data_IF_863873330854
#
_entry.id   IF_863873330854
#
_cell.length_a   1.000
_cell.length_b   1.000
_cell.length_c   1.000
_cell.angle_alpha   90.00
_cell.angle_beta   90.00
_cell.angle_gamma   90.00
#
_symmetry.space_group_name_H-M   'P 1'
#
loop_
_entity.id
_entity.type
_entity.pdbx_description
1 polymer ?
#
# COMPACT_ATOMS: atom_id res chain seq x y z
N UNK A 1 32.93 52.54 -43.18
CA UNK A 1 32.50 51.57 -44.14
C UNK A 1 32.44 50.45 -43.06
N UNK A 2 30.33 50.64 -43.65
CA UNK A 2 29.74 49.18 -42.99
C UNK A 2 29.82 48.55 -41.87
N UNK A 3 28.66 48.57 -41.22
CA UNK A 3 27.10 47.90 -41.11
C UNK A 3 27.03 47.01 -41.68
N UNK A 4 26.10 46.18 -40.22
CA UNK A 4 26.04 44.96 -40.34
C UNK A 4 25.73 43.71 -39.36
N UNK A 5 25.12 43.12 -38.52
CA UNK A 5 23.83 42.91 -38.75
C UNK A 5 23.23 42.53 -37.47
N UNK A 6 21.81 42.91 -36.64
CA UNK A 6 21.28 42.53 -35.81
C UNK A 6 20.32 41.10 -36.14
N UNK A 7 19.96 40.01 -34.96
CA UNK A 7 18.85 38.69 -34.99
C UNK A 7 18.29 38.39 -33.95
N UNK A 8 17.49 39.29 -33.13
CA UNK A 8 16.60 38.60 -32.36
C UNK A 8 15.39 38.39 -32.88
N UNK A 9 14.88 36.94 -33.12
CA UNK A 9 13.47 36.65 -33.30
C UNK A 9 12.65 36.80 -32.05
N UNK A 10 11.51 37.85 -32.70
CA UNK A 10 10.38 37.89 -32.17
C UNK A 10 9.67 37.45 -32.88
N UNK A 11 9.05 36.31 -32.59
CA UNK A 11 7.66 35.70 -33.30
C UNK A 11 6.14 35.58 -32.50
N UNK A 12 5.51 36.50 -33.08
CA UNK A 12 4.17 36.80 -32.54
C UNK A 12 3.14 36.01 -33.12
N UNK A 13 2.23 34.93 -32.24
CA UNK A 13 0.87 34.77 -32.90
C UNK A 13 0.34 35.23 -31.82
N UNK A 14 -0.47 36.41 -32.65
CA UNK A 14 -2.10 36.41 -33.38
C UNK A 14 -3.20 35.63 -32.62
N UNK A 15 -4.13 36.76 -31.77
CA UNK A 15 -5.20 36.27 -31.42
C UNK A 15 -6.38 36.83 -32.42
N UNK A 16 -7.54 35.95 -32.24
CA UNK A 16 -8.48 35.79 -33.33
C UNK A 16 -9.65 35.00 -33.24
N UNK A 17 -10.53 35.08 -33.64
CA UNK A 17 -11.62 35.20 -32.37
C UNK A 17 -13.10 34.03 -32.75
N UNK A 18 -13.97 33.99 -32.03
CA UNK A 18 -15.57 33.96 -32.58
C UNK A 18 -15.93 32.10 -31.94
N UNK A 19 -17.29 32.45 -30.75
CA UNK A 19 -18.45 32.49 -31.05
C UNK A 19 -19.42 32.33 -29.73
N UNK A 20 -19.96 33.13 -29.52
CA UNK A 20 -21.26 32.92 -28.34
C UNK A 20 -22.58 32.34 -28.78
N UNK A 21 -22.96 31.93 -28.16
CA UNK A 21 -24.10 31.33 -27.66
C UNK A 21 -25.13 30.80 -28.12
N UNK A 22 -25.87 29.92 -27.55
CA UNK A 22 -27.30 29.73 -27.68
C UNK A 22 -27.50 28.63 -26.69
N UNK A 23 -28.85 28.84 -25.52
CA UNK A 23 -29.37 28.34 -24.81
C UNK A 23 -30.68 27.14 -25.24
N UNK A 24 -30.91 26.70 -24.59
CA UNK A 24 -32.31 25.47 -24.35
C UNK A 24 -32.91 25.11 -23.30
N UNK A 25 -33.74 25.13 -22.73
CA UNK A 25 -33.52 25.04 -21.38
C UNK A 25 -35.26 24.34 -22.21
N UNK A 26 -35.87 23.29 -21.27
CA UNK A 26 -36.91 22.37 -21.16
C UNK A 26 -37.53 21.87 -19.78
N UNK A 27 -37.75 22.36 -19.59
CA UNK A 27 -38.73 21.95 -17.69
C UNK A 27 -40.07 21.20 -18.81
N UNK A 28 -40.38 20.28 -18.14
CA UNK A 28 -41.41 19.66 -18.11
C UNK A 28 -42.08 18.63 -16.86
N UNK A 29 -42.55 19.73 -16.06
CA UNK A 29 -43.58 19.24 -14.71
C UNK A 29 -45.29 18.90 -15.12
N UNK A 30 -45.60 17.90 -14.19
CA UNK A 30 -47.08 17.99 -14.06
C UNK A 30 -48.00 16.77 -14.21
N UNK A 31 -47.93 15.99 -13.31
CA UNK A 31 -48.93 15.02 -12.61
C UNK A 31 -50.03 14.40 -13.55
N UNK A 32 -50.40 13.06 -12.68
CA UNK A 32 -51.56 12.54 -12.67
C UNK A 32 -51.60 11.37 -11.04
N UNK A 33 -53.10 11.36 -10.50
CA UNK A 33 -53.03 11.44 -9.20
C UNK A 33 -53.97 9.79 -9.22
N UNK A 34 -54.79 9.85 -8.28
CA UNK A 34 -55.60 8.74 -7.84
C UNK A 34 -54.94 7.28 -7.42
N UNK A 35 -55.61 7.22 -5.92
CA UNK A 35 -56.19 7.03 -4.89
C UNK A 35 -57.21 5.93 -4.92
N UNK A 36 -57.50 5.07 -3.92
CA UNK A 36 -58.73 4.04 -3.52
C UNK A 36 -57.96 2.65 -3.11
N UNK A 37 -58.25 2.03 -1.96
CA UNK A 37 -59.15 2.28 -1.01
C UNK A 37 -59.25 0.80 -0.21
N UNK A 38 -60.02 0.79 1.15
CA UNK A 38 -59.59 -0.53 1.92
C UNK A 38 -59.60 -1.63 1.56
N UNK A 39 -59.10 -2.62 2.12
CA UNK A 39 -59.62 -3.73 2.99
C UNK A 39 -59.09 -4.20 4.31
N UNK A 40 -60.36 -3.81 4.98
CA UNK A 40 -59.94 -4.80 6.37
C UNK A 40 -60.54 -6.07 6.55
N UNK A 41 -59.72 -6.62 7.48
CA UNK A 41 -60.55 -7.80 8.11
C UNK A 41 -59.29 -8.29 9.07
N UNK A 42 -59.26 -8.03 10.36
CA UNK A 42 -59.95 -8.89 11.72
C UNK A 42 -59.58 -10.08 11.81
N UNK A 43 -58.90 -10.27 13.04
CA UNK A 43 -58.51 -11.85 13.65
C UNK A 43 -56.93 -11.93 14.34
N UNK A 44 -56.86 -11.14 15.24
CA UNK A 44 -57.43 -11.74 16.59
C UNK A 44 -56.89 -12.86 17.35
N UNK A 45 -55.74 -12.92 18.00
CA UNK A 45 -55.53 -13.17 19.32
C UNK A 45 -54.00 -12.99 19.71
N UNK A 46 -53.97 -12.19 20.86
CA UNK A 46 -53.26 -12.15 21.73
C UNK A 46 -52.69 -13.30 22.33
N UNK A 47 -51.47 -13.90 22.98
CA UNK A 47 -51.17 -13.47 24.37
C UNK A 47 -49.88 -12.75 24.83
N UNK A 48 -50.21 -12.41 26.15
CA UNK A 48 -49.62 -11.36 27.11
C UNK A 48 -48.78 -12.38 27.79
N UNK A 49 -47.10 -11.66 28.16
CA UNK A 49 -46.66 -11.62 29.30
C UNK A 49 -44.97 -11.18 29.23
N UNK A 50 -44.98 -9.61 29.71
CA UNK A 50 -44.71 -9.44 31.27
C UNK A 50 -43.18 -10.41 31.85
N UNK A 51 -42.66 -9.61 31.99
CA UNK A 51 -41.17 -9.20 33.06
C UNK A 51 -39.74 -10.02 32.51
N UNK A 52 -39.05 -9.44 33.24
CA UNK A 52 -38.68 -8.74 33.92
C UNK A 52 -36.91 -8.74 34.11
N UNK A 53 -36.41 -6.94 33.69
CA UNK A 53 -35.51 -7.31 33.96
C UNK A 53 -34.97 -7.50 35.66
N UNK A 54 -33.41 -8.30 35.74
CA UNK A 54 -32.63 -8.58 36.30
C UNK A 54 -31.08 -8.08 36.24
N UNK A 55 -30.50 -6.74 36.53
CA UNK A 55 -29.12 -6.70 36.39
C UNK A 55 -28.30 -7.88 37.34
N UNK A 56 -26.97 -8.29 37.83
CA UNK A 56 -25.99 -8.76 39.10
C UNK A 56 -24.61 -9.37 38.85
N UNK A 57 -23.64 -8.98 38.81
CA UNK A 57 -22.41 -9.11 39.89
C UNK A 57 -21.47 -9.97 38.71
N UNK A 58 -20.24 -9.80 38.79
CA UNK A 58 -19.01 -10.61 38.67
C UNK A 58 -18.27 -10.48 40.21
N UNK A 59 -18.12 -11.47 40.75
CA UNK A 59 -16.96 -11.96 40.28
C UNK A 59 -16.26 -13.35 40.94
N UNK A 60 -14.99 -14.58 41.45
CA UNK A 60 -13.53 -13.19 41.15
C UNK A 60 -12.57 -14.76 40.41
N UNK A 61 -11.32 -14.14 39.64
CA UNK A 61 -10.07 -14.46 39.96
C UNK A 61 -9.94 -16.54 40.29
N UNK A 62 -9.21 -16.74 39.16
CA UNK A 62 -8.21 -18.19 39.35
C UNK A 62 -7.14 -17.49 39.41
N UNK A 63 -6.30 -17.22 40.42
CA UNK A 63 -4.56 -17.51 40.28
C UNK A 63 -4.01 -18.99 40.10
N UNK A 64 -3.43 -18.93 39.04
CA UNK A 64 -2.39 -20.04 39.18
C UNK A 64 -0.78 -19.59 38.71
N UNK A 65 -0.33 -19.39 39.60
CA UNK A 65 1.15 -19.42 40.40
C UNK A 65 1.87 -20.44 39.74
N UNK A 66 2.59 -20.25 38.29
CA UNK A 66 3.90 -21.10 38.05
C UNK A 66 5.16 -20.27 37.91
N UNK A 67 6.09 -20.66 38.60
CA UNK A 67 7.02 -19.97 38.92
C UNK A 67 7.99 -20.46 39.09
N UNK A 68 9.71 -20.98 38.61
CA UNK A 68 10.62 -20.94 37.44
C UNK A 68 11.37 -21.79 37.47
N UNK A 69 11.66 -22.08 36.34
CA UNK A 69 13.38 -22.85 35.94
C UNK A 69 13.14 -23.74 34.74
N UNK A 70 14.01 -23.33 33.42
CA UNK A 70 14.37 -24.03 32.56
C UNK A 70 15.00 -22.79 31.34
N UNK A 71 16.79 -23.26 31.78
CA UNK A 71 17.59 -22.86 30.66
C UNK A 71 17.22 -23.22 29.07
N UNK A 72 17.29 -21.69 28.69
CA UNK A 72 17.11 -22.26 26.94
C UNK A 72 18.19 -22.84 26.52
N UNK A 73 18.12 -24.16 26.21
CA UNK A 73 18.93 -25.56 25.88
C UNK A 73 18.55 -25.07 24.24
N UNK A 74 19.83 -24.00 23.34
CA UNK A 74 19.45 -24.20 21.96
C UNK A 74 20.03 -25.71 21.34
N UNK A 75 18.93 -25.60 20.50
CA UNK A 75 19.09 -27.09 19.75
C UNK A 75 19.92 -26.42 18.69
N UNK A 76 20.99 -26.81 18.63
CA UNK A 76 21.89 -26.48 17.54
C UNK A 76 21.18 -27.74 16.32
N UNK A 77 21.28 -26.95 14.89
CA UNK A 77 21.80 -27.81 14.19
C UNK A 77 20.81 -28.78 13.38
N UNK A 78 19.37 -28.57 12.94
CA UNK A 78 19.04 -29.35 11.71
C UNK A 78 18.84 -29.05 10.40
N UNK A 79 20.25 -29.04 10.07
CA UNK A 79 20.39 -28.79 8.25
C UNK A 79 19.25 -29.51 7.55
N UNK A 80 17.77 -28.89 7.87
CA UNK A 80 16.82 -29.53 6.86
C UNK A 80 16.81 -29.03 5.84
N UNK A 81 17.55 -28.82 4.85
CA UNK A 81 17.88 -28.03 3.71
C UNK A 81 16.56 -28.59 2.49
N UNK A 82 15.03 -27.99 3.17
CA UNK A 82 14.08 -28.22 1.89
C UNK A 82 14.47 -27.44 0.85
N UNK A 83 14.91 -27.94 -0.26
CA UNK A 83 15.35 -27.45 -1.45
C UNK A 83 14.04 -26.03 -2.13
N UNK A 84 14.44 -24.84 -1.36
CA UNK A 84 13.53 -23.74 -1.89
C UNK A 84 14.17 -23.32 -3.02
N UNK A 85 13.11 -23.75 -4.03
CA UNK A 85 13.07 -23.26 -5.56
C UNK A 85 13.60 -21.63 -5.50
N UNK A 86 14.88 -21.59 -6.53
CA UNK A 86 15.44 -20.32 -6.50
C UNK A 86 14.50 -19.20 -6.86
N UNK A 87 13.89 -18.71 -6.13
CA UNK A 87 13.33 -17.01 -6.08
C UNK A 87 13.54 -16.64 -7.29
N UNK A 88 12.58 -15.75 -8.15
CA UNK A 88 12.92 -15.29 -9.55
C UNK A 88 13.61 -14.06 -9.19
N UNK A 89 14.31 -13.32 -9.78
CA UNK A 89 15.02 -12.13 -9.86
C UNK A 89 14.13 -10.95 -9.68
N UNK A 90 14.13 -9.82 -9.51
CA UNK A 90 13.32 -8.77 -9.39
C UNK A 90 13.70 -7.81 -10.94
N UNK A 91 12.37 -7.71 -11.82
CA UNK A 91 12.89 -7.05 -13.05
C UNK A 91 11.50 -6.52 -13.28
N UNK A 92 11.03 -5.94 -14.75
CA UNK A 92 9.97 -5.11 -15.42
C UNK A 92 9.67 -5.94 -16.15
N UNK A 93 10.06 -7.09 -16.80
CA UNK A 93 9.87 -8.16 -17.35
C UNK A 93 8.05 -8.66 -16.69
N UNK A 94 7.01 -9.06 -17.74
CA UNK A 94 5.85 -9.84 -17.50
C UNK A 94 6.24 -11.32 -17.04
N UNK A 95 5.53 -11.57 -16.21
CA UNK A 95 5.42 -12.65 -15.57
C UNK A 95 4.19 -13.36 -16.17
N UNK A 96 4.05 -14.62 -16.29
CA UNK A 96 2.94 -15.86 -16.44
C UNK A 96 3.73 -16.84 -15.86
N UNK A 97 2.10 -17.45 -15.53
CA UNK A 97 2.19 -19.17 -14.85
C UNK A 97 0.90 -19.95 -15.58
N UNK A 98 1.58 -21.30 -15.41
CA UNK A 98 -0.26 -21.87 -16.04
C UNK A 98 -0.60 -22.22 -14.76
N UNK A 99 -1.87 -22.63 -14.55
CA UNK A 99 -2.73 -23.15 -13.90
C UNK A 99 -2.54 -24.59 -12.86
N UNK A 100 -2.32 -24.69 -11.89
CA UNK A 100 -2.26 -25.94 -11.16
C UNK A 100 -3.90 -26.75 -11.39
N UNK A 101 -3.44 -28.32 -11.69
CA UNK A 101 -4.81 -28.59 -11.92
C UNK A 101 -5.39 -28.78 -10.48
N UNK A 102 -6.06 -28.53 -10.63
CA UNK A 102 -7.45 -28.67 -9.46
C UNK A 102 -9.08 -28.43 -9.93
N UNK A 103 -10.19 -28.32 -8.91
CA UNK A 103 -11.25 -28.37 -9.47
C UNK A 103 -11.58 -26.72 -9.27
N UNK A 104 -13.00 -26.46 -8.86
CA UNK A 104 -13.47 -24.86 -8.77
C UNK A 104 -12.58 -24.43 -8.57
N UNK A 105 -11.68 -23.66 -8.91
CA UNK A 105 -10.32 -22.06 -8.24
C UNK A 105 -11.39 -21.29 -7.68
N UNK A 106 -10.91 -20.86 -6.74
CA UNK A 106 -11.42 -19.18 -5.73
C UNK A 106 -10.70 -18.59 -5.16
N UNK A 107 -10.83 -17.27 -4.99
CA UNK A 107 -10.28 -16.15 -4.50
C UNK A 107 -10.36 -16.60 -2.81
N UNK A 108 -9.74 -16.74 -1.72
CA UNK A 108 -9.76 -16.43 -0.66
C UNK A 108 -9.76 -15.12 -0.20
N UNK A 109 -8.62 -14.83 -0.30
CA UNK A 109 -7.93 -13.55 0.32
C UNK A 109 -7.71 -12.94 -0.86
N UNK A 110 -7.03 -11.37 -0.12
CA UNK A 110 -5.78 -10.27 -0.75
C UNK A 110 -5.27 -9.87 0.03
N UNK A 111 -3.96 -9.79 0.79
CA UNK A 111 -3.46 -9.55 1.25
C UNK A 111 -2.19 -8.66 0.98
N UNK A 112 -1.91 -7.08 1.14
CA UNK A 112 -0.91 -5.98 1.55
C UNK A 112 0.03 -6.50 2.38
N UNK A 113 1.19 -6.25 2.09
CA UNK A 113 2.25 -5.75 3.55
C UNK A 113 3.64 -5.46 3.04
N UNK A 114 3.97 -4.71 3.46
CA UNK A 114 5.78 -4.35 3.57
C UNK A 114 6.69 -4.96 4.24
N UNK A 115 7.49 -4.87 2.96
CA UNK A 115 8.88 -5.77 3.62
C UNK A 115 10.00 -4.80 3.35
N UNK A 116 11.02 -5.16 3.63
CA UNK A 116 12.68 -4.36 3.81
C UNK A 116 12.84 -3.76 2.77
N UNK A 117 13.22 -4.71 1.54
CA UNK A 117 13.09 -3.81 0.46
C UNK A 117 12.01 -4.02 -0.98
N UNK A 118 11.03 -4.55 -0.72
CA UNK A 118 9.81 -4.88 -1.53
C UNK A 118 8.14 -4.48 -0.85
N UNK A 119 7.05 -3.85 -0.92
CA UNK A 119 5.93 -4.14 -0.88
C UNK A 119 5.30 -5.54 -1.64
N UNK A 120 4.63 -6.46 -0.47
CA UNK A 120 3.74 -7.53 -0.88
C UNK A 120 2.59 -7.69 -1.51
N UNK A 121 1.35 -8.35 -2.43
CA UNK A 121 0.45 -8.59 -2.61
C UNK A 121 0.49 -9.92 -2.70
N UNK A 122 -0.76 -10.28 -2.11
CA UNK A 122 -0.43 -11.80 -2.26
C UNK A 122 -1.87 -12.17 -2.20
N UNK A 123 -2.19 -13.28 -3.26
CA UNK A 123 -3.74 -13.40 -3.82
C UNK A 123 -3.67 -15.01 -3.02
N UNK A 124 -4.62 -15.28 -2.20
CA UNK A 124 -4.94 -16.60 -1.52
C UNK A 124 -5.84 -17.39 -2.53
N UNK A 125 -5.88 -18.70 -2.58
CA UNK A 125 -6.83 -19.10 -3.65
C UNK A 125 -7.38 -20.24 -2.69
N UNK A 126 -8.91 -21.05 -3.23
CA UNK A 126 -8.90 -22.66 -2.76
C UNK A 126 -9.09 -23.10 -4.04
N UNK A 127 -9.44 -24.46 -3.63
CA UNK A 127 -9.53 -25.21 -4.81
C UNK A 127 -8.58 -25.73 -5.89
N UNK A 128 -7.21 -24.84 -5.83
CA UNK A 128 -6.34 -24.95 -6.70
C UNK A 128 -6.01 -23.35 -7.30
N UNK A 129 -4.77 -23.25 -8.09
CA UNK A 129 -4.10 -21.69 -8.66
C UNK A 129 -4.64 -21.56 -9.91
N UNK A 130 -5.28 -20.52 -9.98
CA UNK A 130 -5.56 -20.28 -11.18
C UNK A 130 -4.68 -19.55 -12.41
N UNK A 131 -4.31 -19.97 -13.79
CA UNK A 131 -3.72 -19.16 -14.36
C UNK A 131 -3.11 -17.80 -14.57
N UNK A 132 -2.30 -17.59 -14.36
CA UNK A 132 -2.17 -15.83 -14.20
C UNK A 132 -1.00 -15.37 -15.57
N UNK A 133 -1.07 -14.08 -15.38
CA UNK A 133 -0.39 -13.07 -16.30
C UNK A 133 -0.20 -11.74 -15.47
N UNK A 134 1.30 -11.37 -15.07
CA UNK A 134 1.34 -9.81 -13.93
C UNK A 134 2.27 -9.17 -14.89
N UNK A 135 1.90 -8.05 -15.22
CA UNK A 135 2.61 -6.93 -16.21
C UNK A 135 2.26 -5.46 -16.20
N UNK A 136 3.30 -4.62 -16.44
CA UNK A 136 2.39 -3.30 -16.65
C UNK A 136 1.68 -3.05 -17.36
N UNK A 137 0.38 -2.27 -17.25
CA UNK A 137 -0.54 -2.29 -18.76
C UNK A 137 -1.82 -1.06 -18.19
N UNK A 138 -2.73 -1.15 -19.20
CA UNK A 138 -3.76 -0.11 -18.55
C UNK A 138 -4.29 -1.49 -18.18
N UNK A 139 -5.85 -0.87 -17.22
CA UNK A 139 -6.64 -1.09 -16.27
C UNK A 139 -8.20 -0.97 -17.09
N UNK A 140 -8.65 -1.63 -17.95
CA UNK A 140 -10.01 -1.90 -18.83
C UNK A 140 -10.50 -3.09 -17.69
N UNK A 141 -11.63 -3.10 -17.95
CA UNK A 141 -12.93 -3.72 -17.85
C UNK A 141 -12.99 -5.38 -18.42
N UNK A 142 -12.77 -6.27 -17.84
CA UNK A 142 -12.83 -7.29 -19.20
C UNK A 142 -14.63 -7.07 -19.48
N UNK A 143 -15.03 -7.37 -21.08
CA UNK A 143 -15.99 -7.33 -21.53
C UNK A 143 -16.88 -5.97 -22.07
N UNK A 144 -16.50 -5.13 -20.86
CA UNK A 144 -16.73 -3.45 -21.45
C UNK A 144 -15.71 -2.71 -22.20
N UNK A 145 -14.66 -3.02 -21.74
CA UNK A 145 -13.34 -2.13 -22.00
C UNK A 145 -13.42 -0.72 -21.73
N UNK A 146 -14.04 -0.64 -20.31
CA UNK A 146 -14.00 0.64 -19.35
C UNK A 146 -12.82 0.56 -18.80
N UNK A 147 -12.09 1.80 -19.13
CA UNK A 147 -10.75 2.45 -17.87
C UNK A 147 -11.27 2.37 -16.50
N UNK A 148 -10.46 1.68 -15.84
CA UNK A 148 -10.30 1.91 -14.54
C UNK A 148 -9.54 2.65 -13.52
N UNK A 149 -9.49 3.20 -13.03
CA UNK A 149 -8.56 4.35 -12.43
C UNK A 149 -8.14 3.20 -10.86
N UNK A 150 -6.93 3.74 -10.63
CA UNK A 150 -6.71 2.76 -9.57
C UNK A 150 -5.38 3.95 -8.92
N UNK A 151 -4.97 4.08 -7.82
CA UNK A 151 -4.05 5.20 -6.96
C UNK A 151 -2.66 4.73 -7.78
N UNK A 152 -1.81 5.95 -8.03
CA UNK A 152 -0.24 5.79 -8.60
C UNK A 152 -0.34 6.35 -9.74
N UNK A 153 1.03 6.13 -10.25
CA UNK A 153 1.38 7.06 -11.59
C UNK A 153 1.24 5.58 -12.52
N UNK A 154 1.52 4.71 -12.18
CA UNK A 154 1.72 3.21 -13.06
C UNK A 154 0.50 1.76 -12.08
N UNK A 155 0.39 1.03 -13.28
CA UNK A 155 -0.22 -0.02 -12.72
C UNK A 155 0.13 -0.95 -13.12
N UNK A 156 0.33 -2.07 -12.47
CA UNK A 156 0.48 -3.52 -12.58
C UNK A 156 -0.52 -3.84 -12.55
N UNK A 157 -1.33 -5.07 -13.80
CA UNK A 157 -2.25 -6.06 -13.91
C UNK A 157 -2.30 -7.52 -13.69
N UNK A 158 -3.08 -7.83 -12.99
CA UNK A 158 -3.20 -9.02 -12.65
C UNK A 158 -4.37 -9.81 -13.30
N UNK A 159 -3.78 -10.43 -14.30
CA UNK A 159 -4.84 -11.61 -14.62
C UNK A 159 -4.77 -12.77 -14.71
N UNK A 160 -6.34 -13.15 -14.13
CA UNK A 160 -6.73 -14.77 -13.62
C UNK A 160 -7.08 -14.97 -14.74
N UNK A 161 -6.68 -16.47 -15.59
CA UNK A 161 -7.59 -17.39 -16.04
C UNK A 161 -8.14 -18.42 -15.52
N UNK A 162 -9.27 -18.92 -15.82
CA UNK A 162 -9.25 -20.46 -15.55
C UNK A 162 -10.34 -20.57 -13.61
N UNK A 163 -10.17 -19.37 -13.69
CA UNK A 163 -11.01 -19.47 -12.38
C UNK A 163 -12.54 -18.38 -12.30
N UNK A 164 -13.14 -19.06 -11.08
CA UNK A 164 -14.46 -18.32 -11.14
C UNK A 164 -14.68 -17.42 -10.09
N UNK A 165 -15.18 -16.21 -10.80
CA UNK A 165 -15.74 -14.99 -9.84
C UNK A 165 -14.17 -15.03 -9.21
N UNK A 166 -13.00 -14.82 -9.27
CA UNK A 166 -11.85 -14.40 -8.42
C UNK A 166 -12.01 -13.07 -7.85
N UNK A 167 -13.29 -12.68 -7.41
CA UNK A 167 -13.32 -11.47 -6.70
C UNK A 167 -13.10 -11.67 -5.02
N UNK A 168 -12.94 -10.78 -4.06
CA UNK A 168 -12.63 -11.09 -2.50
C UNK A 168 -13.86 -11.19 -2.12
N UNK A 169 -14.10 -12.72 -1.60
CA UNK A 169 -15.33 -13.58 -0.92
C UNK A 169 -15.52 -11.94 0.16
N UNK A 170 -15.00 -11.33 0.76
CA UNK A 170 -15.74 -10.01 1.79
C UNK A 170 -16.19 -8.83 0.81
N UNK A 171 -16.02 -8.49 -0.40
CA UNK A 171 -16.93 -7.79 -1.36
C UNK A 171 -16.23 -6.67 -1.07
N UNK A 172 -14.66 -6.79 -1.16
CA UNK A 172 -13.55 -5.87 -0.72
C UNK A 172 -13.21 -5.29 -2.51
N UNK A 173 -13.54 -4.39 -2.93
CA UNK A 173 -12.80 -4.01 -4.44
C UNK A 173 -11.56 -3.34 -4.34
N UNK A 174 -11.28 -2.48 -3.16
CA UNK A 174 -9.93 -2.08 -3.48
C UNK A 174 -9.21 -2.37 -1.55
N UNK A 175 -8.11 -2.39 -1.95
CA UNK A 175 -7.36 -1.82 -0.83
C UNK A 175 -6.26 -0.37 -1.04
N UNK A 176 -6.02 0.08 -0.20
CA UNK A 176 -5.28 1.40 -0.01
C UNK A 176 -4.26 1.42 0.58
N UNK A 177 -3.46 1.03 1.40
CA UNK A 177 -2.26 0.61 2.28
C UNK A 177 -1.33 1.66 2.11
N UNK A 178 -1.14 2.38 0.68
CA UNK A 178 -0.58 3.17 0.64
C UNK A 178 1.08 3.52 1.55
N UNK A 179 1.39 2.49 0.62
CA UNK A 179 3.24 2.33 1.33
C UNK A 179 4.39 2.03 0.26
N UNK A 180 5.25 2.47 0.24
CA UNK A 180 6.29 3.07 -0.46
C UNK A 180 6.58 2.40 -1.92
N UNK A 181 5.70 1.46 -2.30
CA UNK A 181 5.93 0.93 -4.26
C UNK A 181 4.21 0.73 -4.09
N UNK A 182 3.64 0.29 -3.18
CA UNK A 182 1.87 0.05 -3.46
C UNK A 182 0.95 1.27 -2.81
N UNK A 183 0.55 1.85 -3.82
CA UNK A 183 -0.66 2.65 -3.59
C UNK A 183 -2.16 2.41 -3.03
N UNK A 184 -2.20 1.24 -4.11
CA UNK A 184 -3.70 0.70 -3.81
C UNK A 184 -3.21 -0.40 -5.18
N UNK A 185 -4.51 -1.84 -4.17
CA UNK A 185 -4.71 -2.56 -5.06
C UNK A 185 -6.24 -2.71 -5.31
N UNK A 186 -6.96 -3.10 -6.41
CA UNK A 186 -8.02 -3.00 -6.80
C UNK A 186 -8.61 -4.07 -7.96
N UNK A 187 -9.84 -4.98 -7.35
CA UNK A 187 -10.29 -5.42 -8.91
C UNK A 187 -11.33 -4.72 -9.23
N UNK A 188 -10.20 -4.82 -10.74
CA UNK A 188 -10.84 -4.12 -12.00
C UNK A 188 -12.10 -5.33 -12.73
N UNK A 189 -12.59 -6.54 -12.68
CA UNK A 189 -13.73 -6.71 -13.24
C UNK A 189 -13.42 -8.17 -13.55
N UNK A 190 -14.29 -8.97 -14.17
CA UNK A 190 -14.25 -10.61 -14.70
C UNK A 190 -15.35 -10.53 -15.46
N UNK A 191 -14.86 -11.47 -16.52
CA UNK A 191 -15.78 -11.61 -17.87
C UNK A 191 -14.95 -13.01 -18.40
N UNK A 192 -16.35 -14.12 -18.54
CA UNK A 192 -15.69 -15.86 -19.37
C UNK A 192 -14.70 -16.10 -18.62
N UNK A 193 -14.60 -16.18 -17.50
CA UNK A 193 -13.42 -16.84 -16.79
C UNK A 193 -12.11 -16.30 -16.51
N UNK A 194 -11.92 -14.98 -17.14
CA UNK A 194 -10.89 -13.81 -17.20
C UNK A 194 -11.31 -12.91 -15.71
N UNK A 195 -10.13 -13.31 -14.87
CA UNK A 195 -10.73 -11.89 -13.57
C UNK A 195 -9.23 -10.75 -13.77
N UNK A 196 -9.52 -9.50 -13.49
CA UNK A 196 -8.45 -8.93 -13.43
C UNK A 196 -8.35 -8.00 -12.39
N UNK A 197 -7.01 -7.84 -11.25
CA UNK A 197 -6.63 -7.21 -10.36
C UNK A 197 -5.97 -6.06 -11.18
N UNK A 198 -6.10 -4.81 -10.59
CA UNK A 198 -4.45 -3.68 -10.77
C UNK A 198 -4.07 -4.12 -9.37
N UNK A 199 -2.56 -3.44 -9.13
CA UNK A 199 -1.40 -3.13 -7.99
C UNK A 199 -1.19 -1.59 -8.64
N UNK A 200 -1.92 -0.31 -8.05
CA UNK A 200 -1.17 0.82 -8.36
C UNK A 200 0.42 0.99 -7.87
N UNK A 201 1.35 1.42 -8.66
CA UNK A 201 2.46 1.97 -7.96
C UNK A 201 3.19 3.30 -8.50
N UNK A 202 3.80 4.07 -7.49
CA UNK A 202 3.93 6.06 -7.77
C UNK A 202 4.83 5.36 -9.35
N UNK A 203 5.58 4.54 -9.59
CA UNK A 203 6.17 4.58 -11.18
C UNK A 203 6.58 3.39 -11.37
N UNK A 204 7.39 3.07 -12.54
CA UNK A 204 7.54 1.81 -13.15
C UNK A 204 8.58 1.50 -12.30
N UNK A 205 8.12 0.25 -11.39
CA UNK A 205 9.04 -0.56 -9.93
C UNK A 205 9.47 -1.58 -10.58
N UNK A 206 10.51 -2.67 -10.20
CA UNK A 206 10.82 -3.82 -10.78
C UNK A 206 9.98 -4.66 -9.48
N UNK A 207 9.54 -5.29 -10.19
CA UNK A 207 8.76 -7.08 -9.58
C UNK A 207 9.16 -8.15 -9.64
N UNK A 208 8.47 -9.17 -9.09
CA UNK A 208 8.94 -10.39 -9.28
C UNK A 208 7.22 -10.98 -9.01
N UNK A 209 7.10 -12.19 -9.37
CA UNK A 209 5.76 -13.22 -9.12
C UNK A 209 6.25 -14.21 -8.49
N UNK A 210 5.57 -14.57 -7.12
CA UNK A 210 6.15 -16.22 -6.27
C UNK A 210 5.12 -16.98 -6.46
N UNK A 211 4.88 -18.38 -6.77
CA UNK A 211 3.95 -18.98 -6.40
C UNK A 211 3.81 -20.08 -5.24
N UNK A 212 3.02 -19.77 -4.18
CA UNK A 212 3.36 -20.53 -2.68
C UNK A 212 2.42 -22.19 -2.18
N UNK A 213 3.00 -22.44 -1.72
CA UNK A 213 1.96 -23.84 -1.34
C UNK A 213 1.43 -23.54 -0.42
N UNK A 214 0.87 -24.51 0.51
CA UNK A 214 0.22 -24.35 1.60
C UNK A 214 -0.27 -23.14 2.01
N UNK A 215 -1.63 -22.58 1.96
CA UNK A 215 -1.98 -23.22 0.87
C UNK A 215 -1.80 -22.37 -0.05
N UNK A 216 -2.51 -22.44 -1.86
CA UNK A 216 -2.18 -22.23 -3.12
C UNK A 216 -2.05 -20.99 -3.21
N UNK A 217 -1.06 -20.02 -3.06
CA UNK A 217 -0.92 -18.38 -3.18
C UNK A 217 -0.29 -17.97 -4.47
N UNK A 218 -0.64 -16.34 -4.81
CA UNK A 218 0.31 -16.23 -6.00
C UNK A 218 0.57 -14.92 -5.16
N UNK A 219 2.18 -14.42 -4.85
CA UNK A 219 2.63 -13.46 -3.96
C UNK A 219 3.54 -12.33 -5.11
N UNK A 220 2.84 -11.48 -5.61
CA UNK A 220 3.85 -10.06 -6.06
C UNK A 220 4.66 -9.04 -5.41
N UNK A 221 5.52 -9.34 -5.53
CA UNK A 221 6.93 -8.23 -5.10
C UNK A 221 6.51 -7.55 -5.73
N UNK A 222 7.13 -6.36 -5.03
CA UNK A 222 7.08 -4.67 -5.83
C UNK A 222 8.40 -4.03 -5.06
N UNK A 223 9.48 -4.02 -5.94
CA UNK A 223 10.53 -3.83 -5.50
C UNK A 223 10.20 -2.33 -5.02
N UNK A 224 11.00 -1.68 -3.67
CA UNK A 224 10.76 -0.20 -2.96
C UNK A 224 11.45 0.60 -4.47
N UNK A 225 11.19 1.57 -4.70
CA UNK A 225 11.90 2.75 -5.37
C UNK A 225 13.33 2.83 -5.18
N UNK A 226 14.02 2.94 -5.71
CA UNK A 226 15.94 3.23 -5.46
C UNK A 226 16.14 3.74 -4.40
N UNK A 227 15.58 5.16 -4.29
CA UNK A 227 15.22 6.30 -3.23
C UNK A 227 14.99 5.58 -1.60
N UNK A 228 14.60 4.30 -1.63
CA UNK A 228 14.32 3.60 -0.63
C UNK A 228 15.02 2.43 -0.46
N UNK A 229 15.36 1.81 -1.68
CA UNK A 229 16.38 0.24 -1.53
C UNK A 229 17.59 0.70 -1.24
N UNK A 230 17.92 1.98 -1.21
CA UNK A 230 19.48 2.65 -0.13
C UNK A 230 19.07 2.39 0.90
N UNK A 231 17.58 3.02 1.28
CA UNK A 231 17.56 3.04 2.82
C UNK A 231 17.06 2.13 4.03
N UNK A 232 16.56 1.20 3.31
CA UNK A 232 16.16 -0.43 4.14
C UNK A 232 17.64 -1.27 4.59
N UNK A 233 18.80 -0.96 3.70
CA UNK A 233 19.52 -1.54 4.64
C UNK A 233 20.20 -1.05 5.92
N UNK A 234 20.88 -1.81 7.33
CA UNK A 234 21.06 -1.15 8.23
C UNK A 234 21.96 -0.22 8.72
N UNK A 235 21.91 0.71 8.50
CA UNK A 235 23.05 1.85 8.67
C UNK A 235 24.19 1.75 9.45
N UNK A 236 25.20 1.02 8.97
CA UNK A 236 26.23 0.46 9.86
C UNK A 236 27.96 1.64 9.90
N UNK A 237 27.65 2.56 10.44
CA UNK A 237 28.52 3.93 10.37
C UNK A 237 28.50 4.16 9.12
N UNK A 238 27.21 4.90 8.44
CA UNK A 238 27.46 5.75 7.33
C UNK A 238 26.96 7.20 7.84
N UNK A 239 27.92 7.92 6.88
CA UNK A 239 27.75 9.26 6.57
C UNK A 239 26.34 9.34 5.23
N UNK A 240 25.65 10.13 5.41
CA UNK A 240 24.46 10.38 4.32
C UNK A 240 24.53 11.93 4.38
N UNK A 241 24.71 12.41 2.90
CA UNK A 241 24.57 13.90 2.37
C UNK A 241 23.01 14.37 2.20
N UNK A 242 22.27 14.85 3.03
CA UNK A 242 21.21 14.90 2.60
C UNK A 242 20.98 16.41 1.07
N UNK A 243 21.08 15.94 -0.24
CA UNK A 243 21.26 17.32 -0.90
C UNK A 243 20.12 18.17 -0.54
N UNK A 244 20.60 19.36 -0.37
CA UNK A 244 19.90 20.33 -0.82
C UNK A 244 19.97 20.99 0.77
N UNK A 245 20.27 20.66 2.02
CA UNK A 245 20.95 21.66 3.05
C UNK A 245 22.26 21.21 3.96
N UNK A 246 22.59 21.92 4.52
CA UNK A 246 24.17 21.70 4.81
C UNK A 246 24.04 20.98 6.10
N UNK A 247 24.09 19.90 5.67
CA UNK A 247 24.58 18.85 7.43
C UNK A 247 24.84 17.15 6.77
N UNK A 248 25.83 16.75 8.00
CA UNK A 248 26.04 15.27 6.96
C UNK A 248 25.34 14.39 8.21
N UNK A 249 24.35 13.52 7.97
CA UNK A 249 23.88 12.46 8.81
C UNK A 249 25.02 11.44 9.35
N UNK A 250 25.15 11.04 10.41
CA UNK A 250 25.73 9.82 10.86
C UNK A 250 25.03 9.50 11.65
N UNK A 251 24.63 8.00 10.81
CA UNK A 251 23.69 6.83 12.03
C UNK A 251 24.91 5.11 12.10
N UNK A 252 24.71 4.98 13.33
CA UNK A 252 24.81 3.75 13.66
C UNK A 252 23.94 2.53 14.49
N UNK A 253 24.30 1.67 13.98
CA UNK A 253 22.74 0.41 14.40
C UNK A 253 21.37 0.92 14.54
N UNK A 254 21.42 1.57 13.14
CA UNK A 254 19.58 1.65 13.26
C UNK A 254 19.51 1.66 11.86
N UNK A 255 18.45 2.03 10.85
CA UNK A 255 17.73 2.04 9.55
C UNK A 255 18.35 3.12 9.17
N UNK A 256 18.68 3.49 7.54
CA UNK A 256 19.42 4.86 7.08
C UNK A 256 17.59 5.56 6.92
N UNK A 257 16.71 4.97 6.75
CA UNK A 257 15.31 5.25 6.46
C UNK A 257 14.99 6.02 7.84
N UNK A 258 15.25 5.39 8.96
CA UNK A 258 15.04 6.03 10.37
C UNK A 258 15.77 7.10 10.52
N UNK A 259 17.20 7.28 10.48
CA UNK A 259 18.03 7.97 10.02
C UNK A 259 17.79 9.77 9.84
N UNK A 260 16.86 9.30 8.52
CA UNK A 260 16.82 10.53 8.05
C UNK A 260 15.64 11.13 8.41
N UNK A 261 14.82 10.39 9.01
CA UNK A 261 12.75 10.71 9.40
C UNK A 261 13.17 11.59 10.39
N UNK A 262 14.15 11.25 11.58
CA UNK A 262 14.88 11.98 12.35
C UNK A 262 15.19 12.93 12.01
N UNK A 263 16.13 13.27 11.33
CA UNK A 263 16.96 14.42 10.69
C UNK A 263 15.59 15.38 10.67
N UNK A 264 15.15 14.51 9.47
CA UNK A 264 13.68 15.76 8.93
C UNK A 264 12.77 16.18 10.19
N UNK A 265 12.15 15.48 10.96
CA UNK A 265 11.25 15.90 11.87
C UNK A 265 12.31 17.01 12.74
N UNK A 266 13.75 16.86 13.02
CA UNK A 266 14.22 17.89 13.83
C UNK A 266 14.11 18.85 13.18
N UNK A 267 14.15 18.83 11.56
CA UNK A 267 13.82 20.63 10.81
C UNK A 267 13.28 21.09 10.67
N UNK A 268 12.27 20.12 10.90
CA UNK A 268 10.52 20.86 11.00
C UNK A 268 10.40 21.71 12.40
N UNK A 269 10.54 21.22 13.34
CA UNK A 269 10.22 21.60 14.50
C UNK A 269 11.84 22.61 15.02
N UNK A 270 12.50 22.93 14.80
CA UNK A 270 13.23 24.01 14.60
C UNK A 270 13.61 24.45 15.26
N UNK A 271 13.58 23.81 17.04
CA UNK A 271 13.90 23.95 18.45
C UNK A 271 15.08 22.80 18.78
N UNK A 272 15.73 23.02 20.28
CA UNK A 272 16.34 22.58 20.58
C UNK A 272 16.18 20.69 21.00
N UNK A 273 14.48 20.42 21.25
CA UNK A 273 14.23 19.00 21.57
C UNK A 273 13.24 18.96 20.63
N UNK A 274 13.40 17.90 19.51
CA UNK A 274 12.21 17.72 19.08
C UNK A 274 11.70 16.18 19.44
N UNK A 275 11.32 16.46 20.72
CA UNK A 275 10.70 14.87 21.63
C UNK A 275 11.44 13.73 21.35
N UNK A 276 10.39 13.09 21.35
CA UNK A 276 10.49 11.57 20.92
C UNK A 276 9.93 10.70 19.87
N UNK A 277 11.43 11.01 18.66
CA UNK A 277 10.50 10.54 16.98
C UNK A 277 11.28 9.26 17.24
N UNK A 278 10.22 8.35 16.14
CA UNK A 278 10.54 6.89 16.51
C UNK A 278 10.94 6.59 17.62
N UNK A 279 10.38 6.82 18.89
CA UNK A 279 10.81 6.52 20.10
C UNK A 279 12.42 6.70 20.46
N UNK A 280 13.27 7.32 20.06
CA UNK A 280 14.66 7.43 19.63
C UNK A 280 14.33 9.55 20.79
N UNK A 281 15.19 9.21 21.69
CA UNK A 281 15.26 10.79 22.17
C UNK A 281 16.18 11.86 22.08
N UNK A 282 15.90 12.58 21.55
CA UNK A 282 16.74 13.61 20.79
C UNK A 282 17.22 14.68 21.51
N UNK A 283 18.45 15.35 21.58
CA UNK A 283 19.12 16.45 22.23
C UNK A 283 19.45 17.56 21.13
N UNK A 284 20.01 18.63 20.93
CA UNK A 284 20.60 19.34 20.52
C UNK A 284 21.69 19.98 21.33
N UNK A 285 23.23 20.34 20.60
CA UNK A 285 24.16 21.49 21.26
C UNK A 285 24.59 22.07 20.33
N UNK A 286 25.02 23.41 20.99
CA UNK A 286 25.47 24.76 19.77
C UNK A 286 26.84 24.28 19.10
N UNK A 287 27.51 24.00 18.11
CA UNK A 287 28.49 23.32 17.84
C UNK A 287 28.92 24.46 16.58
N UNK A 288 28.96 25.89 17.27
CA UNK A 288 29.44 27.29 16.67
C UNK A 288 28.17 28.12 16.59
N UNK A 289 28.41 29.04 15.80
CA UNK A 289 27.91 30.56 16.16
C UNK A 289 26.56 30.09 15.41
N UNK A 290 26.09 29.38 14.20
CA UNK A 290 25.19 28.91 13.79
C UNK A 290 24.59 27.64 13.56
N UNK A 291 25.83 26.93 14.04
CA UNK A 291 25.42 25.29 14.58
C UNK A 291 24.79 24.88 15.08
N UNK A 292 23.65 24.05 15.41
CA UNK A 292 23.07 22.76 16.26
C UNK A 292 24.00 21.36 15.84
N UNK A 293 24.38 20.46 16.79
CA UNK A 293 24.57 19.26 16.54
C UNK A 293 23.43 18.51 16.91
N UNK A 294 22.71 18.01 17.04
CA UNK A 294 21.63 16.98 17.17
C UNK A 294 22.17 15.84 17.15
N UNK A 295 21.93 15.25 18.86
CA UNK A 295 22.39 13.36 19.39
C UNK A 295 20.97 13.01 19.67
N UNK A 296 20.57 11.43 18.62
CA UNK A 296 19.12 11.07 19.33
C UNK A 296 19.62 9.48 19.12
N UNK A 297 19.09 9.34 21.00
CA UNK A 297 19.65 7.54 20.65
C UNK A 297 18.34 6.88 21.08
N UNK A 298 18.13 5.40 20.54
CA UNK A 298 17.71 4.69 21.55
C UNK A 298 18.00 3.35 21.47
N UNK A 299 18.12 2.49 22.30
CA UNK A 299 18.56 0.95 22.54
C UNK A 299 20.29 0.64 22.03
N UNK A 300 20.74 1.76 22.35
CA UNK A 300 22.15 1.90 21.94
C UNK A 300 22.60 2.43 20.54
N UNK A 301 21.28 2.61 19.98
CA UNK A 301 21.28 2.79 17.88
C UNK A 301 21.47 4.21 18.48
N UNK A 302 22.20 5.03 17.32
CA UNK A 302 22.44 6.41 17.36
C UNK A 302 22.28 7.05 16.13
N UNK A 303 22.11 8.27 15.92
CA UNK A 303 21.43 9.34 15.06
C UNK A 303 22.65 10.25 15.30
N UNK A 304 23.28 11.37 14.03
CA UNK A 304 23.80 12.12 14.49
C UNK A 304 23.87 13.17 13.49
N UNK A 305 23.45 14.66 13.35
CA UNK A 305 23.61 15.40 12.09
C UNK A 305 24.10 17.08 12.44
N UNK A 306 24.03 17.90 11.78
CA UNK A 306 24.79 19.09 12.02
C UNK A 306 23.31 19.85 11.02
N UNK A 307 23.12 20.71 11.98
CA UNK A 307 22.14 22.04 10.89
C UNK A 307 22.91 23.20 11.33
N UNK A 308 23.09 23.93 10.04
CA UNK A 308 23.98 24.96 9.68
C UNK A 308 23.01 26.61 9.38
#
# INVERSE_FOLDING_TARGET
MRSRHLGRWCGRRRAGPSLAAASAAAMLALASCGSGGEQATTGGEQPTETGRATATTSPPETTERTTPGGTPTTPAGGDGGQDAEPVPPIGVAAASGRGADGGTVRLADVRVGRHATFDRVVFEFRGGRPGYEVGYGELDEPGSGRRVEIAGDQALEVVFRDGRALRSPEGRTALRPDLPAIAAVRYVGGFEAVTKWGIGAPTRLGFRVQELSGPPRLAVDVAHPRAFAEFGRECRDVTIDPVHRAGAIRARDTHCAVARDIATAAVREGGPEPGQVHGFSCRSERAGASALRYLCEKDGAYVTFLLN
#
